data_IF_026176973882
#
_entry.id   IF_026176973882
#
_cell.length_a   1.000
_cell.length_b   1.000
_cell.length_c   1.000
_cell.angle_alpha   90.00
_cell.angle_beta   90.00
_cell.angle_gamma   90.00
#
_symmetry.space_group_name_H-M   'P 1'
#
loop_
_entity.id
_entity.type
_entity.pdbx_description
1 polymer ?
#
# COMPACT_ATOMS: atom_id res chain seq x y z
N UNK A 1 -11.12 5.24 21.36
CA UNK A 1 -11.87 4.02 20.34
C UNK A 1 -11.48 4.46 19.18
N UNK A 2 -12.15 5.33 18.70
CA UNK A 2 -12.18 5.75 16.79
C UNK A 2 -10.81 5.40 16.50
N UNK A 3 -9.75 6.26 16.91
CA UNK A 3 -8.12 5.95 16.45
C UNK A 3 -7.65 4.85 16.25
N UNK A 4 -8.03 3.87 17.00
CA UNK A 4 -7.56 2.32 17.57
C UNK A 4 -8.11 1.69 16.41
N UNK A 5 -9.58 1.94 15.61
CA UNK A 5 -10.26 1.16 14.49
C UNK A 5 -9.39 1.86 13.36
N UNK A 6 -9.05 3.08 13.24
CA UNK A 6 -8.00 3.94 12.28
C UNK A 6 -6.62 3.02 11.87
N UNK A 7 -5.65 2.79 13.27
CA UNK A 7 -4.76 2.01 13.01
C UNK A 7 -4.80 0.88 12.50
N UNK A 8 -5.79 0.08 13.39
CA UNK A 8 -6.25 -1.46 12.46
C UNK A 8 -6.78 -1.25 11.38
N UNK A 9 -7.18 -0.54 10.96
CA UNK A 9 -8.12 -0.22 9.43
C UNK A 9 -6.87 -0.18 8.63
N UNK A 10 -5.76 0.75 8.96
CA UNK A 10 -4.67 0.92 7.87
C UNK A 10 -3.77 -0.19 7.99
N UNK A 11 -3.34 -0.59 9.10
CA UNK A 11 -2.49 -2.20 9.18
C UNK A 11 -3.62 -3.32 8.81
N UNK A 12 -4.64 -3.49 8.04
CA UNK A 12 -5.50 -4.06 7.29
C UNK A 12 -5.41 -3.86 5.95
N UNK A 13 -5.63 -2.54 5.44
CA UNK A 13 -5.05 -2.61 3.98
C UNK A 13 -3.58 -2.54 3.53
N UNK A 14 -2.90 -2.21 4.06
CA UNK A 14 -1.42 -2.85 3.74
C UNK A 14 -1.10 -4.17 4.24
N UNK A 15 -1.96 -4.76 4.82
CA UNK A 15 -1.61 -6.34 4.97
C UNK A 15 -2.19 -7.06 3.75
N UNK A 16 -3.53 -6.27 3.07
CA UNK A 16 -4.06 -6.95 2.28
C UNK A 16 -3.70 -6.39 0.80
N UNK A 17 -2.76 -4.76 0.43
CA UNK A 17 -1.33 -4.52 -0.58
C UNK A 17 -0.10 -5.69 -0.07
N UNK A 18 0.13 -6.31 1.16
CA UNK A 18 1.40 -7.22 0.48
C UNK A 18 1.07 -8.78 0.69
N UNK A 19 -0.25 -9.12 1.25
CA UNK A 19 -1.41 -10.16 0.18
C UNK A 19 -1.27 -9.90 -1.25
N UNK A 20 -1.32 -9.09 -1.93
CA UNK A 20 -1.24 -9.11 -2.86
C UNK A 20 0.33 -9.30 -4.48
N UNK A 21 1.28 -8.74 -3.41
CA UNK A 21 2.49 -9.34 -4.05
C UNK A 21 2.69 -11.03 -3.22
N UNK A 22 1.91 -11.16 -2.34
CA UNK A 22 2.31 -12.83 -2.26
C UNK A 22 1.55 -13.42 -2.85
N UNK A 23 0.11 -13.39 -3.49
CA UNK A 23 -0.45 -13.88 -4.73
C UNK A 23 0.02 -13.73 -5.73
N UNK A 24 1.03 -12.56 -6.22
CA UNK A 24 1.43 -12.28 -7.58
C UNK A 24 2.31 -13.36 -7.56
N UNK A 25 3.07 -13.47 -6.35
CA UNK A 25 4.26 -14.07 -6.03
C UNK A 25 3.97 -16.15 -6.43
N UNK A 26 3.26 -16.45 -6.04
CA UNK A 26 3.00 -17.89 -5.62
C UNK A 26 2.60 -17.83 -7.06
N UNK A 27 1.39 -17.06 -7.76
CA UNK A 27 0.84 -17.60 -9.31
C UNK A 27 2.15 -17.37 -10.05
N UNK A 28 3.18 -16.96 -9.78
CA UNK A 28 4.46 -16.71 -10.84
C UNK A 28 5.55 -17.92 -10.39
N UNK A 29 5.28 -18.85 -9.50
CA UNK A 29 6.11 -19.38 -8.61
C UNK A 29 7.71 -19.24 -8.37
N UNK A 30 7.54 -17.60 -8.10
CA UNK A 30 8.53 -16.77 -7.48
C UNK A 30 8.38 -17.83 -5.73
N UNK A 31 9.92 -18.01 -5.34
CA UNK A 31 9.90 -18.72 -4.66
C UNK A 31 9.59 -17.72 -2.91
N UNK A 32 9.04 -17.88 -1.96
CA UNK A 32 8.73 -16.65 -0.61
C UNK A 32 9.19 -17.46 0.32
N UNK A 33 10.30 -16.81 1.15
CA UNK A 33 10.14 -17.31 2.48
C UNK A 33 9.12 -17.33 3.40
N UNK A 34 8.96 -16.02 3.47
CA UNK A 34 7.77 -15.45 4.81
C UNK A 34 6.75 -14.32 4.37
N UNK A 35 5.34 -14.83 4.56
CA UNK A 35 4.44 -13.66 4.51
C UNK A 35 4.17 -13.25 6.08
N UNK A 36 4.25 -12.11 6.55
CA UNK A 36 4.15 -11.61 8.07
C UNK A 36 2.87 -10.74 8.19
N UNK A 37 2.02 -10.77 8.52
CA UNK A 37 0.93 -10.39 8.97
C UNK A 37 1.61 -9.31 10.47
N UNK A 38 1.72 -7.89 10.40
CA UNK A 38 2.77 -7.82 11.25
C UNK A 38 3.56 -7.61 11.27
N UNK A 39 4.22 -6.61 12.21
CA UNK A 39 6.00 -6.23 12.26
C UNK A 39 6.32 -6.76 13.41
N UNK A 40 7.71 -6.88 13.55
CA UNK A 40 8.21 -7.47 14.84
C UNK A 40 8.36 -8.92 15.38
N UNK A 41 8.21 -9.41 16.79
CA UNK A 41 8.51 -10.48 17.06
C UNK A 41 7.55 -11.54 16.64
N UNK A 42 8.08 -12.39 16.57
CA UNK A 42 6.29 -13.80 15.93
C UNK A 42 5.71 -13.99 17.05
N UNK A 43 4.52 -14.02 16.89
CA UNK A 43 3.45 -14.18 18.03
C UNK A 43 3.32 -15.56 17.89
N UNK A 44 2.73 -15.87 16.46
CA UNK A 44 2.55 -17.76 16.17
C UNK A 44 2.40 -17.31 14.76
N UNK A 45 3.27 -18.62 14.44
CA UNK A 45 3.25 -19.04 12.86
C UNK A 45 3.35 -20.19 12.58
N UNK A 46 2.68 -20.56 11.16
CA UNK A 46 3.13 -22.05 10.95
C UNK A 46 4.04 -22.10 9.33
N UNK A 47 4.50 -23.08 9.16
CA UNK A 47 5.00 -23.27 8.14
C UNK A 47 3.76 -23.80 6.64
N UNK A 48 3.79 -24.01 5.84
CA UNK A 48 3.23 -24.15 4.64
C UNK A 48 4.02 -24.65 3.55
N UNK A 49 4.13 -25.68 3.21
CA UNK A 49 5.22 -26.02 2.02
C UNK A 49 6.43 -25.05 2.19
N UNK A 50 7.00 -24.43 1.52
CA UNK A 50 8.26 -23.37 1.55
C UNK A 50 7.87 -22.28 2.17
N UNK A 51 6.79 -21.83 2.16
CA UNK A 51 6.37 -20.66 2.87
C UNK A 51 6.13 -20.56 4.50
N UNK A 52 7.08 -19.59 5.44
CA UNK A 52 6.74 -19.02 6.58
C UNK A 52 5.87 -18.30 6.73
N UNK A 53 4.43 -18.83 7.41
CA UNK A 53 3.24 -17.31 7.88
C UNK A 53 3.54 -17.14 9.42
N UNK A 54 3.81 -15.90 9.59
CA UNK A 54 3.97 -14.98 10.62
C UNK A 54 2.89 -14.59 11.08
N UNK A 55 1.99 -14.56 12.17
CA UNK A 55 1.37 -13.14 12.96
C UNK A 55 2.41 -12.16 13.58
N UNK A 56 2.57 -11.65 13.79
CA UNK A 56 3.75 -10.65 14.33
C UNK A 56 2.89 -9.74 15.42
N UNK A 57 3.98 -8.86 16.68
CA UNK A 57 3.28 -8.58 17.78
C UNK A 57 2.73 -7.38 17.65
N UNK A 58 3.31 -6.47 16.55
CA UNK A 58 2.90 -5.53 16.14
C UNK A 58 2.00 -5.23 14.82
N UNK A 59 0.51 -5.72 15.32
CA UNK A 59 -0.74 -5.87 13.86
C UNK A 59 -1.11 -4.30 13.05
N UNK A 60 0.25 -4.18 12.71
CA UNK A 60 0.36 -2.69 11.77
C UNK A 60 0.81 -3.47 10.63
N UNK A 61 0.05 -3.24 9.38
CA UNK A 61 0.80 -4.19 7.96
C UNK A 61 1.38 -5.27 7.78
N UNK A 62 2.52 -5.47 7.26
CA UNK A 62 2.92 -6.56 6.95
C UNK A 62 4.10 -6.25 5.85
N UNK A 63 4.96 -7.40 5.34
CA UNK A 63 5.79 -7.31 4.61
C UNK A 63 5.58 -9.19 3.90
N UNK A 64 6.09 -9.13 2.46
CA UNK A 64 6.77 -10.52 2.14
C UNK A 64 8.04 -10.36 1.80
N UNK A 65 8.71 -11.74 2.24
CA UNK A 65 10.28 -11.58 2.47
C UNK A 65 10.26 -12.63 1.33
N UNK A 66 11.21 -12.54 -0.06
CA UNK A 66 11.47 -13.33 -1.33
C UNK A 66 12.04 -14.62 -0.94
N UNK A 67 12.21 -15.74 -0.78
CA UNK A 67 13.25 -16.99 -0.75
C UNK A 67 14.46 -16.82 -1.05
N UNK A 68 15.39 -15.60 -1.21
CA UNK A 68 16.71 -15.13 -2.50
C UNK A 68 17.88 -14.76 -1.16
N UNK A 69 18.69 -15.36 -1.19
CA UNK A 69 19.84 -14.98 -0.33
C UNK A 69 20.51 -14.03 -0.58
N UNK A 70 20.47 -13.26 -2.31
CA UNK A 70 21.20 -12.38 -3.09
C UNK A 70 20.18 -11.87 -4.07
N UNK A 71 20.29 -10.46 -3.80
CA UNK A 71 19.59 -9.39 -5.07
C UNK A 71 19.78 -9.89 -6.73
N UNK A 72 21.29 -10.41 -6.74
CA UNK A 72 21.83 -11.16 -8.17
C UNK A 72 20.80 -12.13 -8.61
N UNK A 73 20.18 -12.99 -7.68
CA UNK A 73 19.12 -14.19 -7.75
C UNK A 73 18.08 -13.66 -8.56
N UNK A 74 17.39 -13.09 -7.34
CA UNK A 74 16.34 -12.08 -7.91
C UNK A 74 16.15 -11.46 -9.12
N UNK A 75 17.52 -11.24 -9.87
CA UNK A 75 17.73 -10.48 -11.45
C UNK A 75 18.21 -11.35 -12.40
N UNK A 76 18.08 -12.98 -11.61
CA UNK A 76 18.08 -13.52 -13.09
C UNK A 76 16.45 -14.17 -13.18
N UNK A 77 15.31 -13.46 -12.40
CA UNK A 77 14.15 -13.64 -12.70
C UNK A 77 13.53 -13.18 -13.51
N UNK A 78 12.78 -13.72 -14.55
CA UNK A 78 12.40 -13.03 -15.90
C UNK A 78 11.54 -11.47 -15.39
N UNK A 79 12.04 -10.66 -16.37
CA UNK A 79 11.43 -9.36 -15.87
C UNK A 79 9.86 -8.82 -15.86
N UNK A 80 8.90 -9.76 -16.87
CA UNK A 80 7.58 -10.07 -16.74
C UNK A 80 7.30 -10.58 -15.25
N UNK A 81 7.79 -11.18 -14.40
CA UNK A 81 7.79 -11.74 -13.24
C UNK A 81 7.90 -10.66 -12.20
N UNK A 82 8.46 -9.86 -12.11
CA UNK A 82 9.24 -9.20 -11.42
C UNK A 82 8.03 -8.29 -11.37
N UNK A 83 7.55 -7.58 -12.79
CA UNK A 83 6.89 -6.40 -12.72
C UNK A 83 5.24 -6.99 -12.49
N UNK A 84 4.65 -8.38 -12.50
CA UNK A 84 3.52 -8.67 -12.10
C UNK A 84 4.37 -8.82 -10.24
N UNK A 85 4.84 -9.01 -9.75
CA UNK A 85 5.47 -9.08 -8.36
C UNK A 85 5.07 -7.96 -8.02
N UNK A 86 5.55 -6.85 -8.68
CA UNK A 86 5.63 -5.31 -7.84
C UNK A 86 4.12 -4.99 -8.23
N UNK A 87 3.46 -5.46 -8.97
CA UNK A 87 1.98 -4.73 -9.24
C UNK A 87 0.99 -5.64 -8.48
N UNK A 88 1.35 -6.70 -7.70
CA UNK A 88 0.47 -7.35 -6.70
C UNK A 88 -0.29 -6.25 -5.75
N UNK A 89 0.49 -5.67 -5.22
CA UNK A 89 0.27 -4.91 -4.24
C UNK A 89 -0.71 -3.88 -4.29
N UNK A 90 -0.73 -3.05 -5.85
CA UNK A 90 -1.33 -1.84 -6.18
C UNK A 90 -2.52 -2.32 -6.59
N UNK A 91 -2.37 -3.32 -7.25
CA UNK A 91 -3.77 -3.95 -7.34
C UNK A 91 -4.42 -4.61 -6.90
N UNK A 92 -4.33 -5.63 -5.63
CA UNK A 92 -5.14 -5.49 -4.43
C UNK A 92 -5.80 -4.84 -4.00
N UNK A 93 -5.30 -3.55 -3.96
CA UNK A 93 -5.69 -2.49 -3.08
C UNK A 93 -6.76 -1.86 -4.03
N UNK A 94 -6.68 -1.91 -5.43
CA UNK A 94 -7.69 -1.65 -6.36
C UNK A 94 -8.98 -2.43 -6.39
N UNK A 95 -8.51 -3.52 -6.18
CA UNK A 95 -9.62 -4.77 -5.99
C UNK A 95 -10.33 -4.90 -4.85
N UNK A 96 -9.76 -4.67 -3.83
CA UNK A 96 -10.38 -3.65 -2.40
C UNK A 96 -11.61 -2.47 -2.15
N UNK A 97 -10.84 -1.75 -3.06
CA UNK A 97 -11.91 -0.49 -3.52
C UNK A 97 -13.03 -0.68 -4.02
N UNK A 98 -13.03 -2.10 -5.33
CA UNK A 98 -14.04 -2.14 -5.76
C UNK A 98 -15.09 -2.67 -4.74
N UNK A 99 -14.43 -3.76 -4.14
CA UNK A 99 -14.86 -4.43 -3.20
C UNK A 99 -15.72 -3.71 -2.17
N UNK A 100 -15.78 -2.76 -1.46
CA UNK A 100 -15.70 -1.62 -0.51
C UNK A 100 -16.94 -0.89 -1.35
N UNK A 101 -16.91 -0.59 -2.57
CA UNK A 101 -17.86 0.54 -3.45
C UNK A 101 -19.17 -0.19 -3.12
N UNK A 102 -18.31 -1.60 -3.48
CA UNK A 102 -19.83 -2.65 -3.61
C UNK A 102 -20.60 -2.93 -2.79
N UNK A 103 -20.04 -3.18 -1.34
CA UNK A 103 -20.80 -3.14 -0.35
C UNK A 103 -21.60 -1.86 -0.26
N UNK A 104 -20.96 -0.12 -0.45
CA UNK A 104 -21.49 0.75 0.13
C UNK A 104 -22.85 0.90 -0.93
N UNK A 105 -22.72 0.61 -2.11
CA UNK A 105 -23.35 0.81 -2.94
C UNK A 105 -24.89 -0.35 -2.53
N UNK A 106 -24.58 -1.30 -1.93
CA UNK A 106 -25.55 -2.08 -1.40
C UNK A 106 -26.25 -1.52 -0.35
N UNK A 107 -25.47 -1.40 0.49
CA UNK A 107 -26.18 -0.88 1.95
C UNK A 107 -26.55 0.95 1.22
N UNK A 108 -26.72 1.44 0.18
CA UNK A 108 -27.14 3.02 0.06
C UNK A 108 -28.80 2.45 -0.60
N UNK A 109 -28.58 1.53 -1.74
CA UNK A 109 -29.96 1.29 -2.58
C UNK A 109 -30.33 -0.28 -2.54
N UNK A 110 -30.01 -0.91 -1.50
CA UNK A 110 -30.26 -2.59 -1.77
C UNK A 110 -29.67 -3.83 -2.99
N UNK A 111 -29.83 -4.58 -2.59
CA UNK A 111 -29.18 -5.31 -4.15
C UNK A 111 -29.43 -5.06 -5.20
N UNK A 112 -28.45 -4.99 -5.92
CA UNK A 112 -28.50 -4.78 -7.50
C UNK A 112 -26.92 -5.20 -7.93
N UNK A 113 -27.44 -5.60 -9.27
CA UNK A 113 -26.12 -6.10 -9.98
C UNK A 113 -25.53 -5.13 -10.54
N UNK A 114 -25.93 -3.98 -10.73
CA UNK A 114 -25.10 -2.92 -11.60
C UNK A 114 -24.51 -2.10 -10.60
N UNK A 115 -25.17 -1.70 -9.28
CA UNK A 115 -24.44 -1.31 -8.06
C UNK A 115 -23.35 -2.30 -7.65
N UNK A 116 -23.38 -3.61 -7.86
CA UNK A 116 -21.93 -4.48 -7.14
C UNK A 116 -20.96 -4.45 -8.44
N UNK A 117 -21.46 -4.65 -9.79
CA UNK A 117 -20.36 -4.96 -11.02
C UNK A 117 -20.33 -3.71 -11.44
N UNK A 118 -20.43 -2.77 -11.98
CA UNK A 118 -20.73 -1.68 -12.76
C UNK A 118 -20.44 -0.60 -11.90
N UNK A 119 -21.21 -0.01 -11.29
CA UNK A 119 -20.90 1.24 -10.22
C UNK A 119 -19.56 1.57 -9.37
N UNK A 120 -19.29 0.17 -9.42
CA UNK A 120 -17.66 0.78 -8.08
C UNK A 120 -16.83 0.63 -9.38
N UNK A 121 -16.64 0.14 -10.70
CA UNK A 121 -15.57 0.74 -11.79
C UNK A 121 -16.02 1.99 -12.35
N UNK A 122 -16.99 2.58 -12.48
CA UNK A 122 -16.90 3.82 -12.50
C UNK A 122 -16.44 4.67 -11.25
N UNK A 123 -17.19 4.61 -10.01
CA UNK A 123 -16.28 5.28 -8.65
C UNK A 123 -15.40 5.01 -8.57
N UNK A 124 -14.62 4.38 -8.88
CA UNK A 124 -13.10 3.75 -8.82
C UNK A 124 -12.78 4.64 -9.60
N UNK A 125 -13.10 4.27 -11.15
CA UNK A 125 -12.18 5.33 -12.17
C UNK A 125 -12.80 7.11 -11.91
N UNK A 126 -13.67 7.54 -11.62
CA UNK A 126 -13.43 8.85 -11.23
C UNK A 126 -12.51 9.26 -9.89
N UNK A 127 -12.62 8.10 -9.00
CA UNK A 127 -12.11 8.47 -7.60
C UNK A 127 -10.13 8.65 -8.41
N UNK A 128 -9.81 7.89 -9.34
CA UNK A 128 -8.41 7.36 -9.73
C UNK A 128 -8.14 9.02 -10.87
N UNK A 129 -9.16 9.35 -11.40
CA UNK A 129 -9.10 10.69 -12.22
C UNK A 129 -8.75 11.80 -11.51
N UNK A 130 -9.57 12.26 -10.46
CA UNK A 130 -10.12 13.28 -9.44
C UNK A 130 -8.40 13.19 -8.35
N UNK A 131 -7.50 11.61 -8.24
CA UNK A 131 -6.53 11.90 -7.60
C UNK A 131 -5.43 12.29 -8.36
N UNK A 132 -5.64 11.82 -9.55
CA UNK A 132 -4.25 12.48 -10.40
C UNK A 132 -4.37 13.70 -10.76
N UNK A 133 -5.52 14.44 -10.68
CA UNK A 133 -5.75 15.84 -11.16
C UNK A 133 -5.30 16.62 -9.94
N UNK A 134 -5.63 15.47 -8.47
CA UNK A 134 -4.92 16.92 -7.53
C UNK A 134 -3.34 16.27 -7.19
N UNK A 135 -2.65 15.63 -7.78
CA UNK A 135 -1.56 15.48 -7.53
C UNK A 135 -0.26 16.73 -7.21
N UNK A 136 -0.73 17.13 -8.44
CA UNK A 136 0.51 18.77 -8.26
C UNK A 136 -0.21 19.62 -7.54
N UNK A 137 -1.41 19.47 -6.94
CA UNK A 137 -2.02 20.35 -5.86
C UNK A 137 -1.41 20.28 -4.48
N UNK A 138 -1.10 18.40 -4.23
CA UNK A 138 -0.69 18.14 -3.41
C UNK A 138 0.95 18.74 -2.96
N UNK A 139 1.74 18.85 -3.85
CA UNK A 139 2.91 19.37 -3.77
C UNK A 139 3.25 20.77 -3.77
N UNK A 140 2.12 21.70 -3.85
CA UNK A 140 2.17 22.68 -3.98
C UNK A 140 1.85 23.84 -2.23
N UNK A 141 0.95 23.01 -1.54
CA UNK A 141 0.24 23.26 -0.46
C UNK A 141 1.05 22.09 0.95
N UNK A 142 1.65 22.72 1.71
CA UNK A 142 2.49 21.92 2.78
C UNK A 142 1.65 21.42 4.17
N UNK A 143 0.16 22.13 3.61
CA UNK A 143 -0.90 21.97 4.78
C UNK A 143 -1.50 21.01 4.48
N UNK A 144 -1.30 20.43 3.40
CA UNK A 144 -2.10 18.98 2.70
C UNK A 144 -1.58 18.04 2.81
N UNK A 145 0.03 18.01 3.25
CA UNK A 145 0.80 16.82 3.75
C UNK A 145 0.46 16.53 5.08
N UNK A 146 -0.21 15.28 5.07
CA UNK A 146 -0.44 14.59 6.61
C UNK A 146 0.62 13.76 6.74
N UNK A 147 0.92 13.61 7.70
CA UNK A 147 1.47 12.22 8.22
C UNK A 147 1.06 11.60 9.05
N UNK A 148 1.63 10.26 9.21
CA UNK A 148 0.95 9.28 10.02
C UNK A 148 0.02 9.94 10.94
N UNK A 149 0.62 10.84 12.12
CA UNK A 149 -0.32 11.45 13.21
C UNK A 149 -1.59 12.09 12.35
N UNK A 150 -1.14 13.11 11.20
CA UNK A 150 -2.78 13.47 10.83
C UNK A 150 -3.93 12.45 10.31
N UNK A 151 -3.10 11.08 9.31
CA UNK A 151 -4.39 10.28 9.17
C UNK A 151 -4.66 9.50 10.32
N UNK A 152 -4.30 9.48 11.34
CA UNK A 152 -4.79 8.53 12.61
C UNK A 152 -5.77 9.60 13.18
N UNK A 153 -5.17 11.10 13.28
CA UNK A 153 -6.08 12.02 13.96
C UNK A 153 -7.39 12.27 13.14
N UNK A 154 -7.22 12.83 11.72
CA UNK A 154 -8.21 13.57 10.64
C UNK A 154 -9.12 11.85 10.59
N UNK A 155 -8.50 10.84 10.34
CA UNK A 155 -9.79 9.85 10.17
C UNK A 155 -9.91 9.39 11.12
N UNK A 156 -9.46 9.53 12.59
CA UNK A 156 -10.64 8.92 13.75
C UNK A 156 -11.53 10.02 13.86
N UNK A 157 -11.45 11.69 13.36
CA UNK A 157 -12.35 12.54 13.58
C UNK A 157 -13.51 12.20 12.87
N UNK A 158 -12.52 12.16 11.26
CA UNK A 158 -13.50 11.27 9.70
C UNK A 158 -14.74 10.40 10.27
N UNK A 159 -14.03 9.37 10.51
CA UNK A 159 -14.95 7.86 10.69
C UNK A 159 -15.72 7.90 11.86
N UNK A 160 -15.50 8.39 13.16
CA UNK A 160 -16.81 8.01 14.20
C UNK A 160 -16.85 6.55 14.58
N UNK A 161 -18.30 6.68 14.66
CA UNK A 161 -18.75 4.61 14.60
C UNK A 161 -19.30 4.89 13.76
N UNK A 162 -19.47 5.71 12.59
CA UNK A 162 -20.71 5.29 10.92
C UNK A 162 -19.83 4.10 10.18
N UNK A 163 -20.27 3.12 9.65
CA UNK A 163 -19.95 2.14 9.07
C UNK A 163 -20.10 2.88 8.05
N UNK A 164 -20.71 3.14 7.32
CA UNK A 164 -20.59 4.33 5.94
C UNK A 164 -19.35 5.38 5.93
N UNK A 165 -19.00 5.70 6.90
CA UNK A 165 -17.37 5.94 7.09
C UNK A 165 -16.10 5.93 6.95
N UNK A 166 -16.46 4.36 7.78
CA UNK A 166 -15.60 3.54 8.32
C UNK A 166 -15.22 3.17 6.34
N UNK A 167 -16.20 2.65 5.57
CA UNK A 167 -15.91 2.04 4.08
C UNK A 167 -15.44 3.39 3.35
N UNK A 168 -15.76 4.75 3.37
CA UNK A 168 -15.57 5.54 2.60
C UNK A 168 -13.81 6.08 2.69
N UNK A 169 -13.59 6.43 3.93
CA UNK A 169 -12.19 6.13 4.44
C UNK A 169 -11.45 4.97 4.54
N UNK A 170 -11.92 4.15 4.01
CA UNK A 170 -11.14 2.77 3.84
C UNK A 170 -10.46 2.86 2.51
N UNK A 171 -11.70 3.17 1.28
CA UNK A 171 -11.51 3.38 -0.14
C UNK A 171 -10.61 4.73 -0.15
N UNK A 172 -10.88 5.62 0.13
CA UNK A 172 -9.81 6.70 -0.04
C UNK A 172 -8.15 6.10 0.58
N UNK A 173 -8.04 5.96 1.35
CA UNK A 173 -6.61 4.95 2.15
C UNK A 173 -6.38 4.20 0.82
N UNK A 174 -6.98 3.05 0.82
CA UNK A 174 -6.59 2.11 -0.08
C UNK A 174 -6.66 2.41 -1.61
N UNK A 175 -6.64 3.64 -2.09
CA UNK A 175 -6.41 4.13 -3.07
C UNK A 175 -5.03 5.08 -3.38
N UNK A 176 -5.20 5.62 -1.80
CA UNK A 176 -3.99 6.32 -1.84
C UNK A 176 -2.39 5.53 -1.43
N UNK A 177 -3.17 4.23 -1.08
CA UNK A 177 -1.66 3.36 -0.58
C UNK A 177 -1.30 2.51 -2.04
N UNK A 178 -2.45 2.54 -3.24
CA UNK A 178 -2.52 1.91 -4.35
C UNK A 178 -1.46 3.09 -5.51
N UNK A 179 -1.73 4.30 -5.36
CA UNK A 179 -1.46 5.45 -6.42
C UNK A 179 -0.27 5.87 -5.84
N UNK A 180 0.05 5.75 -4.56
CA UNK A 180 1.27 6.63 -4.18
C UNK A 180 2.09 5.05 -4.21
N UNK A 181 2.09 3.87 -3.93
CA UNK A 181 2.81 2.80 -3.94
C UNK A 181 3.35 2.60 -5.88
N UNK A 182 2.69 2.99 -7.01
CA UNK A 182 2.95 3.64 -8.34
C UNK A 182 3.45 4.40 -8.89
N UNK A 183 3.87 5.46 -7.77
CA UNK A 183 4.92 6.42 -8.07
C UNK A 183 6.14 6.22 -8.49
N UNK A 184 6.93 7.22 -9.00
CA UNK A 184 8.43 6.88 -9.60
C UNK A 184 9.42 6.63 -8.71
N UNK A 185 8.97 6.37 -7.39
CA UNK A 185 10.05 6.72 -6.20
C UNK A 185 10.85 5.37 -6.29
N UNK A 186 12.06 5.19 -5.87
CA UNK A 186 12.88 4.52 -5.87
C UNK A 186 12.81 2.93 -4.66
N UNK A 187 11.49 3.53 -3.37
CA UNK A 187 11.98 2.65 -2.60
C UNK A 187 10.47 1.71 -2.82
N UNK A 188 9.73 2.66 -3.33
CA UNK A 188 8.16 1.90 -3.67
C UNK A 188 8.02 1.06 -4.82
N UNK A 189 7.23 0.36 -4.90
CA UNK A 189 6.80 -0.59 -6.10
C UNK A 189 7.37 0.17 -7.80
N UNK A 190 6.44 1.18 -7.99
CA UNK A 190 6.42 1.68 -9.18
C UNK A 190 8.18 2.31 -9.53
N UNK A 191 8.68 2.69 -8.67
CA UNK A 191 10.02 2.87 -8.62
C UNK A 191 10.89 1.76 -9.21
N UNK A 192 10.38 0.47 -9.05
CA UNK A 192 11.10 -0.55 -9.31
C UNK A 192 10.45 -1.47 -10.59
N UNK A 193 9.30 -1.16 -10.66
CA UNK A 193 8.38 -0.93 -11.96
C UNK A 193 9.60 -0.90 -12.95
N UNK A 194 9.31 0.70 -13.02
CA UNK A 194 10.68 1.58 -13.50
C UNK A 194 12.24 1.22 -13.77
N UNK A 195 12.76 0.68 -13.00
CA UNK A 195 13.77 0.17 -13.49
C UNK A 195 13.71 -1.46 -13.91
N UNK A 196 12.97 -2.33 -13.73
CA UNK A 196 12.65 -3.59 -14.61
C UNK A 196 12.74 -3.01 -16.22
N UNK A 197 11.56 -1.69 -16.38
CA UNK A 197 11.56 -1.20 -17.52
C UNK A 197 12.63 -1.08 -18.22
N UNK A 198 13.67 -0.39 -17.58
CA UNK A 198 14.74 0.34 -17.66
C UNK A 198 15.98 -0.36 -18.01
N UNK A 199 15.97 -1.80 -17.21
CA UNK A 199 16.70 -2.76 -17.70
C UNK A 199 16.45 -3.39 -19.22
N UNK A 200 15.12 -3.26 -19.63
CA UNK A 200 14.86 -3.86 -20.78
C UNK A 200 15.53 -3.20 -22.18
N UNK A 201 15.87 -1.59 -21.64
CA UNK A 201 16.93 -1.11 -22.66
C UNK A 201 18.21 -1.17 -22.36
N UNK A 202 18.75 -1.40 -20.99
CA UNK A 202 20.22 -1.47 -20.84
C UNK A 202 20.14 -2.05 -19.58
N UNK A 203 21.29 -3.31 -19.52
CA UNK A 203 21.52 -4.19 -18.39
C UNK A 203 21.92 -3.21 -17.05
N UNK A 204 22.45 -2.58 -17.46
CA UNK A 204 23.60 -1.45 -16.68
C UNK A 204 22.63 -0.98 -15.71
N UNK A 205 21.54 -0.50 -15.93
CA UNK A 205 20.89 -0.06 -14.97
C UNK A 205 19.94 -1.19 -13.61
N UNK A 206 20.37 -2.30 -13.67
CA UNK A 206 20.85 -3.21 -12.32
C UNK A 206 21.35 -2.66 -12.00
N UNK A 207 22.58 -2.60 -11.59
CA UNK A 207 23.23 -1.96 -10.60
C UNK A 207 23.15 -0.59 -9.68
N UNK A 208 21.63 -0.03 -10.24
CA UNK A 208 21.53 1.32 -10.00
C UNK A 208 20.46 0.89 -8.83
N UNK A 209 19.61 -0.49 -8.70
CA UNK A 209 18.57 -0.92 -7.87
C UNK A 209 18.81 -0.39 -6.32
N UNK A 210 19.91 -1.49 -6.00
CA UNK A 210 20.41 -0.86 -4.63
C UNK A 210 20.56 0.55 -4.00
N UNK A 211 21.53 0.92 -4.94
CA UNK A 211 21.66 2.40 -4.47
C UNK A 211 20.63 3.27 -4.44
N UNK A 212 19.62 3.17 -5.34
CA UNK A 212 18.47 3.91 -5.60
C UNK A 212 17.91 3.81 -4.21
N UNK A 213 17.46 2.29 -4.14
CA UNK A 213 16.64 1.82 -2.99
C UNK A 213 16.74 2.40 -1.84
N UNK A 214 18.35 2.72 -1.30
CA UNK A 214 19.10 3.13 -0.03
C UNK A 214 18.34 4.81 0.11
N UNK A 215 18.63 5.56 -1.55
CA UNK A 215 18.41 6.79 -1.35
C UNK A 215 17.03 7.15 -1.08
N UNK A 216 16.31 5.75 -1.81
CA UNK A 216 14.87 5.85 -1.62
C UNK A 216 14.23 5.80 -0.24
N UNK A 217 14.67 4.78 0.17
CA UNK A 217 14.07 4.55 1.67
C UNK A 217 14.93 6.01 2.51
N UNK A 218 15.97 6.16 2.71
CA UNK A 218 16.38 7.70 3.50
C UNK A 218 15.46 8.58 2.98
N UNK A 219 14.90 9.07 2.15
CA UNK A 219 14.22 10.24 1.39
C UNK A 219 12.72 9.86 2.25
N UNK A 220 12.47 8.86 1.89
CA UNK A 220 11.05 8.36 2.42
C UNK A 220 10.91 8.24 4.08
N UNK A 221 11.75 7.51 4.59
CA UNK A 221 11.94 7.77 6.02
C UNK A 221 12.05 9.33 6.77
N UNK A 222 13.14 10.27 5.62
CA UNK A 222 13.53 11.55 6.52
C UNK A 222 11.84 12.59 5.82
N UNK A 223 11.15 12.18 4.91
CA UNK A 223 9.40 12.82 4.72
C UNK A 223 9.04 12.24 5.45
N UNK A 224 8.39 11.36 5.94
CA UNK A 224 7.55 10.57 7.08
C UNK A 224 8.20 11.42 8.63
N UNK A 225 9.16 11.46 8.72
CA UNK A 225 9.14 12.53 9.78
C UNK A 225 9.68 13.54 9.79
N UNK A 226 9.80 14.60 8.97
CA UNK A 226 9.28 15.75 8.62
C UNK A 226 7.51 15.85 8.93
N UNK A 227 6.74 14.82 8.32
CA UNK A 227 5.23 15.02 7.84
C UNK A 227 5.05 14.99 9.54
N UNK A 228 5.40 13.76 10.32
CA UNK A 228 5.37 13.65 11.77
C UNK A 228 5.35 15.21 12.44
N UNK A 229 6.71 15.34 12.32
CA UNK A 229 6.69 16.46 13.20
C UNK A 229 5.86 17.80 12.52
N UNK A 230 5.76 18.48 11.17
CA UNK A 230 4.65 18.85 10.64
C UNK A 230 3.37 18.95 11.82
N UNK A 231 2.57 17.67 11.90
CA UNK A 231 1.88 16.65 12.31
C UNK A 231 1.41 17.63 13.79
N UNK A 232 2.41 16.79 14.61
CA UNK A 232 2.61 17.56 15.92
C UNK A 232 2.45 18.66 16.17
N UNK A 233 3.16 19.40 15.26
CA UNK A 233 2.93 21.43 15.55
C UNK A 233 1.68 21.75 15.09
N UNK A 234 1.06 20.64 14.59
CA UNK A 234 -0.48 21.24 14.25
C UNK A 234 -1.72 20.68 15.14
N UNK A 235 -1.00 19.55 15.81
CA UNK A 235 -2.55 19.12 16.68
C UNK A 235 -1.97 19.32 18.54
N UNK A 236 -0.65 19.64 18.43
CA UNK A 236 0.01 19.96 20.07
C UNK A 236 0.26 21.43 19.76
N UNK A 237 -0.51 22.50 20.69
CA UNK A 237 -0.41 23.80 20.42
C UNK A 237 0.79 23.70 21.89
N UNK A 238 1.82 24.31 21.45
CA UNK A 238 2.57 24.73 22.57
C UNK A 238 3.96 23.89 22.07
N UNK A 239 4.21 23.38 21.13
CA UNK A 239 5.63 23.35 20.72
C UNK A 239 6.08 23.75 19.00
#
# INVERSE_FOLDING_TARGET
MTYLVVVFLIGFLITAHELGHFLAARWLKVPIARFSIGFGPKLWGCKRGDTEYWLSLIPIGGYVLPEIEDEAEFFQIPIYKRLIFSLGGPVANIILILFFFGIMNVMASGFSLNGIFIKPFLQTSGLLVNFIIAIPTLFSNSEQLSGVVGIVVGGGQYVGVDVLRILDFSIILSLNLAVLNLLPIPALDGGKIILYLLEKIHPKFLRLHVPLALVGWVFLIGLMVYATVLDVGRYVPGI
#
